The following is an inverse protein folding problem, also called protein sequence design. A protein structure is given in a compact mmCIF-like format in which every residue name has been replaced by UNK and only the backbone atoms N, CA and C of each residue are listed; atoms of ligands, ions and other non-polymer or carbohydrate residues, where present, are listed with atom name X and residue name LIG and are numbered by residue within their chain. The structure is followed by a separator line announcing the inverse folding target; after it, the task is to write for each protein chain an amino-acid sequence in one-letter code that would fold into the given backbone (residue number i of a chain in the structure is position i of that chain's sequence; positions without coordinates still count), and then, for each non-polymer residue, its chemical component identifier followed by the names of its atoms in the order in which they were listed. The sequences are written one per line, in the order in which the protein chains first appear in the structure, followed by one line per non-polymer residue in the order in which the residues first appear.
data_IF_312163012199
#
_entry.id   IF_312163012199
#
_cell.length_a   1.000
_cell.length_b   1.000
_cell.length_c   1.000
_cell.angle_alpha   90.00
_cell.angle_beta   90.00
_cell.angle_gamma   90.00
#
_symmetry.space_group_name_H-M   'P 1'
#
loop_
_entity.id
_entity.type
_entity.pdbx_description
1 polymer ?
#
# COMPACT_ATOMS: atom_id res chain seq x y z
N UNK A 1 -2.73 -23.95 12.98
CA UNK A 1 -2.80 -22.75 11.99
C UNK A 1 -4.43 -22.50 12.99
N UNK A 2 -4.44 -21.94 14.33
CA UNK A 2 -5.42 -21.07 14.91
C UNK A 2 -5.12 -20.38 15.98
N UNK A 3 -4.05 -19.90 15.51
CA UNK A 3 -3.14 -18.46 16.84
C UNK A 3 -2.76 -17.17 16.83
N UNK A 4 -3.90 -16.54 15.58
CA UNK A 4 -3.61 -14.92 15.52
C UNK A 4 -4.87 -14.19 15.39
N UNK A 5 -6.07 -14.73 16.08
CA UNK A 5 -6.83 -14.10 16.34
C UNK A 5 -7.71 -14.23 18.04
N UNK A 6 -7.89 -12.87 18.37
CA UNK A 6 -8.22 -12.60 19.33
C UNK A 6 -7.49 -13.16 20.79
N UNK A 7 -6.80 -12.43 21.40
CA UNK A 7 -6.09 -12.59 23.09
C UNK A 7 -4.74 -13.30 22.97
N UNK A 8 -4.00 -14.41 21.98
CA UNK A 8 -3.27 -14.69 22.12
C UNK A 8 -2.16 -14.59 22.16
N UNK A 9 -1.01 -14.94 22.63
CA UNK A 9 0.72 -14.51 22.89
C UNK A 9 1.13 -15.74 22.12
N UNK A 10 1.93 -15.03 21.09
CA UNK A 10 3.08 -16.36 20.56
C UNK A 10 4.22 -16.03 21.39
N UNK A 11 5.13 -17.20 21.68
CA UNK A 11 6.50 -17.18 22.32
C UNK A 11 7.24 -16.89 21.43
N UNK A 12 8.39 -16.15 21.76
CA UNK A 12 9.43 -15.86 20.76
C UNK A 12 10.26 -17.33 20.10
N UNK A 13 9.82 -18.37 20.36
CA UNK A 13 10.67 -19.48 20.17
C UNK A 13 9.59 -20.22 18.99
N UNK A 14 8.39 -19.87 19.38
CA UNK A 14 7.39 -20.74 18.26
C UNK A 14 7.20 -19.86 17.02
N UNK A 15 7.57 -18.27 17.44
CA UNK A 15 7.31 -17.08 15.88
C UNK A 15 8.89 -17.58 15.39
N UNK A 16 10.20 -17.56 16.11
CA UNK A 16 11.31 -17.90 15.35
C UNK A 16 11.37 -18.93 15.05
N UNK A 17 10.93 -20.05 15.10
CA UNK A 17 10.51 -21.67 14.62
C UNK A 17 9.54 -21.33 13.18
N UNK A 18 8.90 -20.50 13.58
CA UNK A 18 7.78 -20.45 12.36
C UNK A 18 8.39 -20.23 11.33
N UNK A 19 9.16 -18.83 11.48
CA UNK A 19 9.93 -18.00 10.80
C UNK A 19 10.83 -18.79 9.87
N UNK A 20 11.78 -19.31 10.67
CA UNK A 20 13.12 -20.08 10.16
C UNK A 20 12.29 -21.41 9.05
N UNK A 21 11.32 -21.92 9.35
CA UNK A 21 10.73 -23.10 8.46
C UNK A 21 10.35 -22.50 7.14
N UNK A 22 10.06 -21.37 6.99
CA UNK A 22 9.39 -20.28 6.04
C UNK A 22 10.74 -19.49 5.09
N UNK A 23 11.99 -19.67 5.64
CA UNK A 23 12.70 -18.17 5.62
C UNK A 23 14.42 -19.22 4.77
N UNK A 24 15.01 -18.89 3.65
CA UNK A 24 15.85 -19.50 3.22
C UNK A 24 17.38 -18.96 4.16
N UNK A 25 17.32 -18.62 5.20
CA UNK A 25 18.13 -18.10 5.75
C UNK A 25 17.61 -18.14 6.91
N UNK A 26 18.05 -18.60 8.57
CA UNK A 26 17.35 -18.60 9.35
C UNK A 26 17.86 -17.08 9.97
N UNK A 27 16.60 -16.71 11.09
CA UNK A 27 17.39 -15.31 11.19
C UNK A 27 17.06 -15.80 13.25
N UNK A 28 17.79 -14.48 13.61
CA UNK A 28 18.26 -14.26 14.63
C UNK A 28 17.46 -14.08 15.83
N UNK A 29 17.32 -14.02 17.01
CA UNK A 29 16.11 -13.47 18.07
C UNK A 29 16.48 -11.79 17.34
N UNK A 30 17.45 -11.22 18.06
CA UNK A 30 18.05 -9.84 17.81
C UNK A 30 17.13 -9.16 15.95
N UNK A 31 17.62 -10.22 15.46
CA UNK A 31 16.57 -9.95 13.87
C UNK A 31 15.58 -9.71 14.50
N UNK A 32 14.42 -10.42 14.81
CA UNK A 32 12.99 -10.58 14.97
C UNK A 32 13.30 -9.40 15.95
N UNK A 33 13.52 -8.66 16.75
CA UNK A 33 13.42 -7.98 17.36
C UNK A 33 12.94 -6.63 16.92
N UNK A 34 14.33 -6.44 15.81
CA UNK A 34 14.55 -5.74 15.02
C UNK A 34 12.79 -5.10 13.61
N UNK A 35 12.71 -6.52 13.57
CA UNK A 35 11.62 -6.37 12.10
C UNK A 35 10.44 -6.57 13.14
N UNK A 36 10.07 -6.64 14.14
CA UNK A 36 8.95 -6.21 14.82
C UNK A 36 8.67 -4.42 15.40
N UNK A 37 9.65 -4.34 15.62
CA UNK A 37 9.75 -2.91 15.38
C UNK A 37 9.49 -2.18 14.38
N UNK A 38 10.23 -2.67 13.00
CA UNK A 38 9.64 -2.01 12.05
C UNK A 38 8.48 -2.40 11.46
N UNK A 39 7.75 -3.35 11.61
CA UNK A 39 6.28 -3.64 11.55
C UNK A 39 5.70 -2.58 12.24
N UNK A 40 5.80 -2.43 13.85
CA UNK A 40 5.04 -1.29 14.37
C UNK A 40 5.01 0.04 13.85
N UNK A 41 6.28 0.43 13.81
CA UNK A 41 6.03 1.52 12.62
C UNK A 41 5.50 2.04 11.40
N UNK A 42 5.65 0.70 10.58
CA UNK A 42 5.50 0.45 9.38
C UNK A 42 4.01 0.58 9.51
N UNK A 43 3.13 0.12 9.80
CA UNK A 43 1.73 -0.48 10.19
C UNK A 43 1.16 -0.04 11.20
N UNK A 44 1.73 0.85 12.46
CA UNK A 44 0.94 1.40 13.07
C UNK A 44 0.39 0.98 14.25
N UNK A 45 0.94 -0.82 14.41
CA UNK A 45 0.13 -1.57 15.39
C UNK A 45 1.13 -1.41 16.55
N UNK A 46 0.80 -1.54 17.65
CA UNK A 46 0.98 -1.75 18.85
C UNK A 46 1.26 -3.37 19.33
N UNK A 47 2.77 -3.75 19.80
CA UNK A 47 3.02 -5.02 19.74
C UNK A 47 3.50 -5.13 21.28
N UNK A 48 2.87 -5.72 21.62
CA UNK A 48 3.59 -5.77 23.40
C UNK A 48 4.37 -6.89 23.96
N UNK A 49 5.17 -6.88 24.49
CA UNK A 49 5.91 -7.84 24.68
C UNK A 49 5.86 -8.27 26.49
N UNK A 50 5.73 -9.10 26.73
CA UNK A 50 5.70 -9.75 27.80
C UNK A 50 6.46 -10.72 28.53
N UNK A 51 7.55 -9.97 28.83
CA UNK A 51 8.77 -10.90 29.88
C UNK A 51 8.64 -11.90 30.46
N UNK A 52 7.51 -11.98 31.38
CA UNK A 52 7.41 -13.02 31.98
C UNK A 52 7.19 -14.33 31.38
N UNK A 53 6.16 -14.17 30.31
CA UNK A 53 5.73 -15.27 29.58
C UNK A 53 7.37 -15.11 27.85
N UNK A 54 8.16 -14.37 27.73
CA UNK A 54 8.48 -14.63 26.76
C UNK A 54 7.96 -14.45 25.65
N UNK A 55 6.75 -13.47 25.27
CA UNK A 55 5.25 -13.93 24.50
C UNK A 55 5.27 -12.37 23.59
N UNK A 56 5.09 -11.80 22.47
CA UNK A 56 4.32 -11.04 21.90
C UNK A 56 2.96 -11.24 21.44
N UNK A 57 2.31 -10.09 21.84
CA UNK A 57 0.63 -9.86 21.98
C UNK A 57 0.47 -8.44 21.23
N UNK A 58 -0.51 -8.43 19.91
CA UNK A 58 -0.96 -7.61 19.78
C UNK A 58 -1.96 -7.00 20.08
N UNK A 59 -1.88 -5.37 20.57
CA UNK A 59 -2.69 -4.68 20.94
C UNK A 59 -3.92 -4.58 20.21
N UNK A 60 -5.40 -4.46 20.61
CA UNK A 60 -6.27 -4.65 19.55
C UNK A 60 -6.82 -3.36 20.47
N UNK A 61 -6.71 -2.70 20.95
CA UNK A 61 -7.42 -1.28 21.58
C UNK A 61 -7.57 0.03 20.28
N UNK A 62 -7.28 -0.25 19.21
CA UNK A 62 -6.84 0.67 18.40
C UNK A 62 -8.10 1.15 16.87
N UNK A 63 -9.18 0.90 17.47
CA UNK A 63 -10.60 0.43 16.42
C UNK A 63 -10.38 0.92 15.10
N UNK A 64 -9.88 2.12 14.40
CA UNK A 64 -10.83 2.66 13.76
C UNK A 64 -9.62 2.24 12.09
N UNK A 65 -8.69 1.35 12.23
CA UNK A 65 -7.81 0.91 11.49
C UNK A 65 -7.62 -0.49 11.68
N UNK A 66 -8.35 -1.37 12.74
CA UNK A 66 -8.45 -2.76 12.46
C UNK A 66 -9.27 -2.92 11.47
N UNK A 67 -9.84 -3.07 10.70
CA UNK A 67 -10.84 -3.61 9.60
C UNK A 67 -9.66 -3.66 8.65
N UNK A 68 -9.21 -2.43 8.43
CA UNK A 68 -7.91 -2.35 7.51
C UNK A 68 -7.04 -3.78 7.09
N UNK A 69 -6.09 -3.91 8.64
CA UNK A 69 -5.02 -4.92 8.79
C UNK A 69 -5.81 -6.26 8.99
N UNK A 70 -6.89 -6.39 9.38
CA UNK A 70 -7.53 -7.74 9.82
C UNK A 70 -8.31 -7.64 8.20
N UNK A 71 -8.08 -7.00 7.59
CA UNK A 71 -8.73 -7.21 5.87
C UNK A 71 -7.51 -7.80 5.17
N UNK A 72 -6.60 -6.80 5.33
CA UNK A 72 -5.12 -6.93 4.49
C UNK A 72 -4.55 -8.54 5.09
N UNK A 73 -4.42 -8.98 6.40
CA UNK A 73 -4.10 -9.93 7.04
C UNK A 73 -4.72 -11.11 5.80
N UNK A 74 -5.91 -11.35 6.30
CA UNK A 74 -7.09 -11.77 5.90
C UNK A 74 -6.99 -12.33 4.64
N UNK A 75 -6.73 -11.39 3.68
CA UNK A 75 -6.43 -11.06 2.14
C UNK A 75 -5.07 -11.69 1.85
N UNK A 76 -3.79 -11.80 3.05
CA UNK A 76 -2.89 -12.11 2.66
C UNK A 76 -2.38 -14.04 3.22
N UNK A 77 -3.46 -14.05 4.14
CA UNK A 77 -3.86 -15.43 4.60
C UNK A 77 -4.00 -16.80 3.68
N UNK A 78 -5.22 -15.92 2.87
CA UNK A 78 -6.29 -16.46 1.86
C UNK A 78 -4.97 -16.63 0.60
N UNK A 79 -4.12 -15.50 0.07
CA UNK A 79 -3.56 -15.59 -0.76
C UNK A 79 -2.41 -16.74 -0.92
N UNK A 80 -1.53 -17.09 0.69
CA UNK A 80 -1.16 -17.62 1.18
C UNK A 80 -1.51 -19.18 1.02
N UNK A 81 -2.92 -19.19 1.57
CA UNK A 81 -3.29 -20.48 1.66
C UNK A 81 -3.40 -21.46 0.23
N UNK A 82 -3.74 -20.20 -0.99
CA UNK A 82 -3.90 -20.57 -2.24
C UNK A 82 -2.58 -20.77 -2.81
N UNK A 83 -1.41 -20.60 -2.52
CA UNK A 83 -0.11 -20.52 -3.10
C UNK A 83 0.48 -22.02 -2.49
N UNK A 84 0.20 -22.27 -1.02
CA UNK A 84 0.95 -23.25 -0.50
C UNK A 84 0.18 -24.86 -0.64
N UNK A 85 -1.35 -24.52 -1.46
CA UNK A 85 -2.42 -25.86 -1.34
C UNK A 85 -2.34 -25.93 -2.86
N UNK A 86 -1.92 -26.75 -3.59
CA UNK A 86 -2.02 -26.95 -4.91
C UNK A 86 -3.65 -27.66 -5.33
N UNK A 87 -4.10 -28.11 -4.20
CA UNK A 87 -5.65 -28.44 -4.73
C UNK A 87 -6.55 -27.03 -3.97
N UNK A 88 -6.13 -26.14 -3.25
CA UNK A 88 -6.90 -24.78 -3.20
C UNK A 88 -6.83 -24.11 -4.68
N UNK A 89 -5.95 -24.12 -5.28
CA UNK A 89 -6.06 -23.43 -7.04
C UNK A 89 -7.18 -24.05 -7.98
N UNK A 90 -7.56 -24.91 -7.62
CA UNK A 90 -8.84 -26.13 -7.95
C UNK A 90 -10.31 -25.45 -7.85
N UNK A 91 -10.32 -24.60 -6.57
CA UNK A 91 -11.66 -24.36 -5.97
C UNK A 91 -11.62 -22.41 -6.31
N UNK A 92 -10.32 -21.72 -6.05
CA UNK A 92 -10.21 -20.77 -5.67
C UNK A 92 -9.45 -20.00 -6.71
N UNK A 93 -9.98 -19.08 -7.71
CA UNK A 93 -9.88 -18.54 -9.03
C UNK A 93 -9.06 -17.20 -8.37
N UNK A 94 -8.06 -16.44 -7.67
CA UNK A 94 -8.11 -15.21 -7.50
C UNK A 94 -8.19 -14.65 -8.88
N UNK A 95 -8.31 -13.50 -8.65
CA UNK A 95 -7.98 -12.37 -9.84
C UNK A 95 -6.58 -11.81 -9.85
N UNK A 96 -5.86 -12.33 -10.58
CA UNK A 96 -4.12 -12.46 -11.18
C UNK A 96 -4.70 -10.59 -11.51
N UNK A 97 -4.88 -9.80 -10.39
CA UNK A 97 -4.89 -8.24 -11.10
C UNK A 97 -3.09 -8.47 -10.48
N UNK A 98 -2.23 -7.77 -12.00
CA UNK A 98 -0.85 -7.97 -12.13
C UNK A 98 -0.30 -7.26 -10.43
N UNK A 99 0.62 -8.54 -10.12
CA UNK A 99 1.15 -8.04 -8.58
C UNK A 99 1.56 -6.58 -8.61
N UNK A 100 0.47 -6.02 -7.80
CA UNK A 100 0.47 -4.23 -7.87
C UNK A 100 1.44 -4.62 -6.93
N UNK A 101 2.09 -5.13 -6.06
CA UNK A 101 3.29 -4.93 -5.93
C UNK A 101 5.41 -4.56 -6.79
N UNK A 102 5.15 -3.32 -7.30
CA UNK A 102 6.68 -3.41 -8.12
C UNK A 102 7.60 -3.74 -7.15
N UNK A 103 8.27 -4.54 -7.80
CA UNK A 103 9.59 -5.07 -7.48
C UNK A 103 10.33 -3.75 -6.74
N UNK A 104 9.90 -2.16 -7.08
CA UNK A 104 10.83 -0.88 -5.98
C UNK A 104 9.95 -0.75 -5.56
N UNK A 105 8.89 -1.26 -5.07
CA UNK A 105 8.00 -0.80 -3.89
C UNK A 105 9.06 -0.53 -2.53
N UNK A 106 9.73 -1.85 -2.04
CA UNK A 106 10.49 -1.45 -1.10
C UNK A 106 11.54 0.09 -1.16
N UNK A 107 12.03 0.07 -2.29
CA UNK A 107 12.99 1.03 -2.82
C UNK A 107 12.58 2.57 -2.71
N UNK A 108 10.99 2.22 -3.02
CA UNK A 108 10.37 3.45 -3.14
C UNK A 108 10.03 4.10 -1.60
N UNK A 109 9.36 3.18 -1.04
CA UNK A 109 8.90 3.55 0.46
C UNK A 109 10.50 4.04 1.49
N UNK A 110 11.62 3.18 1.39
CA UNK A 110 12.90 3.83 2.18
C UNK A 110 13.51 4.84 1.23
N UNK A 111 13.16 5.16 -0.17
CA UNK A 111 13.58 6.60 -0.20
C UNK A 111 12.42 8.00 -0.21
N UNK A 112 11.25 7.44 0.02
CA UNK A 112 9.79 8.24 0.75
C UNK A 112 10.21 8.72 2.19
N UNK A 113 10.59 7.50 2.59
CA UNK A 113 11.06 8.09 4.20
C UNK A 113 11.88 8.39 4.74
N UNK A 114 13.25 8.67 4.18
CA UNK A 114 14.30 8.40 4.21
C UNK A 114 15.20 9.80 3.75
N UNK A 115 13.70 10.68 2.92
CA UNK A 115 13.89 11.80 2.15
C UNK A 115 15.23 12.03 1.34
N UNK A 116 15.49 10.54 0.42
CA UNK A 116 16.44 10.09 -1.02
C UNK A 116 16.01 10.68 -2.26
N UNK A 117 16.67 11.61 -2.80
CA UNK A 117 16.36 11.63 -4.62
C UNK A 117 16.02 10.64 -5.14
N UNK A 118 15.44 10.15 -5.99
CA UNK A 118 15.06 8.91 -7.22
C UNK A 118 15.64 9.39 -8.30
N UNK A 119 15.83 8.51 -9.40
CA UNK A 119 15.93 8.18 -10.52
C UNK A 119 15.24 7.49 -11.27
N UNK A 120 14.57 7.69 -12.47
CA UNK A 120 13.76 6.17 -13.26
C UNK A 120 13.44 6.11 -14.51
N UNK A 121 13.91 5.15 -15.18
CA UNK A 121 13.23 5.56 -16.70
C UNK A 121 11.20 5.37 -16.65
N UNK A 122 10.53 5.58 -17.29
CA UNK A 122 9.28 6.01 -17.03
C UNK A 122 8.53 5.79 -18.29
N UNK A 123 7.35 4.66 -18.24
CA UNK A 123 6.90 4.22 -19.42
C UNK A 123 5.87 5.38 -19.92
N UNK A 124 5.73 5.78 -21.06
CA UNK A 124 4.83 6.72 -21.63
C UNK A 124 3.64 6.06 -22.29
N UNK A 125 2.58 5.48 -21.61
CA UNK A 125 1.66 4.76 -22.42
C UNK A 125 0.81 5.49 -23.58
N UNK A 126 0.26 6.72 -23.21
CA UNK A 126 -0.12 7.43 -24.36
C UNK A 126 1.42 7.80 -25.56
N UNK A 127 1.84 7.92 -25.21
CA UNK A 127 2.98 8.07 -26.32
C UNK A 127 3.68 6.92 -26.83
N UNK A 128 2.65 5.41 -26.99
CA UNK A 128 2.93 4.31 -27.51
C UNK A 128 4.29 3.48 -26.55
N UNK A 129 4.39 3.94 -25.68
CA UNK A 129 5.22 2.81 -24.76
C UNK A 129 6.40 3.73 -24.27
N UNK A 130 7.11 4.86 -25.51
CA UNK A 130 8.43 5.66 -25.27
C UNK A 130 8.55 5.67 -23.89
N UNK A 131 9.91 5.74 -23.40
CA UNK A 131 10.75 5.55 -22.35
C UNK A 131 11.00 7.13 -21.64
N UNK A 132 11.04 7.78 -21.00
CA UNK A 132 11.89 9.39 -20.68
C UNK A 132 12.18 9.17 -19.61
N UNK A 133 13.49 9.89 -18.79
CA UNK A 133 13.97 9.63 -18.10
C UNK A 133 13.67 10.62 -17.04
N UNK A 134 13.33 10.15 -15.77
CA UNK A 134 12.90 11.18 -15.06
C UNK A 134 14.42 11.36 -13.96
N UNK A 135 14.91 12.45 -13.74
CA UNK A 135 16.22 12.56 -13.26
C UNK A 135 15.67 13.53 -11.73
N UNK A 136 16.54 13.31 -10.20
CA UNK A 136 16.51 14.63 -9.13
C UNK A 136 15.14 14.44 -8.63
N UNK A 137 14.41 13.26 -8.76
CA UNK A 137 13.06 13.75 -8.30
C UNK A 137 13.00 13.56 -6.89
N UNK A 138 11.89 14.10 -6.29
CA UNK A 138 11.65 14.13 -4.84
C UNK A 138 10.58 13.75 -4.24
N UNK A 139 10.66 12.05 -3.97
CA UNK A 139 10.01 11.17 -3.77
C UNK A 139 8.89 12.07 -2.08
N UNK A 140 7.23 12.20 -2.29
CA UNK A 140 6.95 12.61 -0.83
C UNK A 140 6.01 11.54 -0.28
N UNK A 141 5.01 10.97 -0.95
CA UNK A 141 4.16 10.12 -1.14
C UNK A 141 3.75 8.82 -1.46
N UNK A 142 3.67 7.60 -0.86
CA UNK A 142 2.95 6.63 -1.85
C UNK A 142 1.62 6.37 -1.60
N UNK A 143 1.24 6.36 -2.66
CA UNK A 143 -0.31 6.40 -2.56
C UNK A 143 -1.27 5.44 -3.50
N UNK A 144 -1.92 4.55 -3.09
CA UNK A 144 -3.09 3.56 -3.90
C UNK A 144 -3.98 4.31 -4.71
N UNK A 145 -4.71 4.12 -5.67
CA UNK A 145 -5.54 4.25 -6.29
C UNK A 145 -6.23 3.55 -7.38
N UNK A 146 -7.33 3.31 -7.45
CA UNK A 146 -7.91 1.92 -8.26
C UNK A 146 -7.48 0.63 -8.62
N UNK A 147 -6.93 0.39 -7.16
CA UNK A 147 -5.97 -0.87 -6.90
C UNK A 147 -4.35 -1.06 -7.69
N UNK A 148 -3.91 0.70 -8.01
CA UNK A 148 -3.15 0.86 -8.55
C UNK A 148 -1.75 1.75 -7.70
N UNK A 149 -0.27 1.44 -7.86
CA UNK A 149 0.21 2.73 -6.70
C UNK A 149 0.65 3.51 -7.22
N UNK A 150 1.30 4.61 -6.64
CA UNK A 150 1.70 5.89 -7.45
C UNK A 150 2.98 6.20 -6.38
N UNK A 151 3.75 6.65 -7.39
CA UNK A 151 4.48 7.36 -5.92
C UNK A 151 4.75 9.11 -6.62
N UNK A 152 3.73 9.62 -5.33
CA UNK A 152 3.85 11.26 -5.36
C UNK A 152 5.49 12.02 -5.51
N UNK A 153 5.13 12.85 -6.38
CA UNK A 153 6.66 13.82 -6.21
C UNK A 153 6.80 14.86 -7.11
N UNK A 154 7.46 15.85 -6.61
CA UNK A 154 8.54 17.04 -7.11
C UNK A 154 9.46 16.54 -8.19
N UNK A 155 9.47 16.70 -9.52
CA UNK A 155 10.32 17.35 -10.17
C UNK A 155 11.69 18.45 -9.54
N UNK A 156 12.64 18.30 -9.46
CA UNK A 156 13.49 19.29 -8.81
C UNK A 156 13.41 21.17 -9.23
N UNK A 157 12.86 21.11 -10.32
CA UNK A 157 12.43 22.00 -10.92
C UNK A 157 11.05 22.75 -10.72
N UNK A 158 10.50 21.26 -10.45
CA UNK A 158 9.09 21.50 -10.51
C UNK A 158 8.40 21.72 -9.37
N UNK A 159 7.18 22.89 -9.43
CA UNK A 159 6.03 23.93 -8.73
C UNK A 159 5.36 22.58 -8.33
N UNK A 160 4.92 21.39 -8.53
CA UNK A 160 3.88 20.98 -8.96
C UNK A 160 3.49 19.58 -8.44
N UNK A 161 3.04 18.87 -7.62
CA UNK A 161 3.22 17.29 -7.12
C UNK A 161 2.42 16.66 -8.04
N UNK A 162 3.45 15.84 -8.62
CA UNK A 162 3.30 14.86 -10.07
C UNK A 162 3.09 13.11 -9.76
N UNK A 163 1.69 12.81 -10.17
CA UNK A 163 1.40 11.01 -9.43
C UNK A 163 2.22 9.99 -10.68
N UNK A 164 3.42 9.49 -10.50
CA UNK A 164 3.95 8.69 -11.15
C UNK A 164 4.06 6.79 -11.04
N UNK A 165 2.82 6.37 -12.07
CA UNK A 165 2.16 5.03 -11.39
C UNK A 165 3.30 4.16 -11.23
N UNK A 166 3.78 3.77 -10.23
CA UNK A 166 4.76 2.38 -10.40
C UNK A 166 5.05 1.59 -11.39
N UNK A 167 4.07 1.01 -11.46
CA UNK A 167 4.12 -0.31 -12.67
C UNK A 167 4.82 0.30 -14.28
N UNK A 168 4.83 1.57 -14.21
CA UNK A 168 5.63 2.25 -15.28
C UNK A 168 6.54 2.73 -14.95
N UNK A 169 7.44 2.24 -13.81
CA UNK A 169 8.88 2.32 -13.59
C UNK A 169 9.42 1.70 -14.03
N UNK A 170 11.19 2.15 -14.27
CA UNK A 170 11.94 1.02 -14.68
C UNK A 170 13.44 1.78 -14.49
N UNK A 171 14.26 0.53 -14.08
CA UNK A 171 15.60 1.20 -13.61
C UNK A 171 16.01 2.33 -12.76
N UNK A 172 14.58 2.22 -11.72
CA UNK A 172 14.88 2.72 -10.23
C UNK A 172 16.30 2.92 -9.72
N UNK A 173 16.77 4.18 -9.84
CA UNK A 173 18.09 4.76 -8.47
C UNK A 173 17.51 5.21 -7.38
N UNK A 174 18.03 5.03 -6.26
CA UNK A 174 17.58 5.72 -4.94
C UNK A 174 19.43 6.02 -4.58
N UNK A 175 19.26 7.90 -4.72
CA UNK A 175 20.21 8.27 -4.40
C UNK A 175 21.02 8.79 -3.27
N UNK A 176 22.34 9.23 -2.84
CA UNK A 176 22.28 9.55 -1.62
C UNK A 176 22.11 11.26 -1.21
N UNK A 177 21.73 11.86 -1.72
CA UNK A 177 21.45 13.06 -1.79
C UNK A 177 20.14 12.91 -1.50
N UNK A 178 19.73 13.87 0.27
CA UNK A 178 18.81 14.01 0.97
C UNK A 178 17.79 15.67 -0.24
N UNK A 179 16.50 15.43 -0.03
CA UNK A 179 15.80 16.60 -0.14
C UNK A 179 14.88 16.81 1.19
N UNK A 180 14.86 17.93 1.19
CA UNK A 180 13.99 18.74 2.23
C UNK A 180 12.37 18.21 2.37
N UNK A 181 10.99 17.53 2.84
CA UNK A 181 10.23 17.03 2.61
C UNK A 181 9.54 18.27 2.73
N UNK A 182 8.23 18.69 2.28
CA UNK A 182 7.27 19.43 2.29
C UNK A 182 6.57 19.10 2.94
N UNK A 183 6.35 19.42 4.03
CA UNK A 183 5.19 18.17 5.46
C UNK A 183 3.57 19.26 5.19
N UNK A 184 3.95 20.68 4.86
CA UNK A 184 2.83 21.12 4.48
C UNK A 184 1.35 21.13 3.49
N UNK A 185 2.23 19.48 2.53
CA UNK A 185 0.64 19.52 1.63
C UNK A 185 -0.38 18.39 2.42
N UNK A 186 -1.25 19.08 1.86
CA UNK A 186 -2.75 17.98 2.26
C UNK A 186 -2.83 17.58 1.04
N UNK A 187 -2.20 16.28 1.12
CA UNK A 187 -2.71 15.20 -0.45
C UNK A 187 -4.12 14.56 -0.13
N UNK A 188 -4.43 14.58 1.33
CA UNK A 188 -5.88 14.04 1.53
C UNK A 188 -7.11 15.28 0.87
N UNK A 189 -6.81 16.20 1.04
CA UNK A 189 -7.76 17.82 0.43
C UNK A 189 -7.50 17.60 -1.14
N UNK A 190 -5.67 17.67 -1.86
CA UNK A 190 -5.67 17.44 -3.22
C UNK A 190 -6.78 16.70 -3.64
N UNK A 191 -6.73 15.12 -3.17
CA UNK A 191 -7.66 14.33 -3.74
C UNK A 191 -8.88 13.90 -3.76
N UNK A 192 -9.19 14.84 -2.58
CA UNK A 192 -10.98 14.22 -2.62
C UNK A 192 -11.83 14.49 -2.55
N UNK A 193 -11.54 15.58 -3.96
CA UNK A 193 -12.40 15.44 -4.85
C UNK A 193 -12.42 14.78 -6.24
N UNK A 194 -11.51 13.68 -6.46
CA UNK A 194 -11.01 13.45 -7.55
C UNK A 194 -11.37 11.74 -7.64
N UNK A 195 -11.67 11.44 -8.67
CA UNK A 195 -12.01 10.50 -9.33
C UNK A 195 -10.92 9.60 -10.13
N UNK A 196 -10.11 8.60 -8.88
CA UNK A 196 -8.89 8.30 -9.43
C UNK A 196 -7.45 9.12 -9.11
N UNK A 197 -6.27 9.38 -9.95
CA UNK A 197 -5.12 9.49 -9.72
C UNK A 197 -4.69 11.13 -10.16
N UNK A 198 -5.78 11.57 -11.19
CA UNK A 198 -5.26 12.67 -11.46
C UNK A 198 -6.41 13.94 -11.21
N UNK A 199 -5.30 15.04 -10.89
CA UNK A 199 -5.73 16.34 -9.78
C UNK A 199 -5.15 17.17 -10.83
N UNK A 200 -5.80 18.67 -11.06
CA UNK A 200 -5.54 19.42 -11.83
C UNK A 200 -6.42 20.41 -10.89
N UNK A 201 -5.22 21.57 -10.15
CA UNK A 201 -6.10 22.64 -9.37
C UNK A 201 -6.54 23.51 -10.10
N UNK A 202 -5.97 23.79 -11.37
CA UNK A 202 -6.45 24.78 -12.19
C UNK A 202 -8.16 24.65 -12.94
N UNK A 203 -8.96 23.48 -12.24
CA UNK A 203 -9.95 22.93 -12.95
C UNK A 203 -11.03 23.25 -11.89
N UNK A 204 -12.41 23.64 -11.97
CA UNK A 204 -13.16 23.37 -10.67
C UNK A 204 -13.45 21.90 -10.74
N UNK A 205 -14.12 21.80 -9.22
CA UNK A 205 -15.14 20.02 -8.84
C UNK A 205 -16.24 20.61 -9.81
N UNK A 206 -16.95 19.58 -10.59
CA UNK A 206 -17.81 19.65 -11.53
C UNK A 206 -18.65 18.43 -10.42
N UNK A 207 -19.84 18.72 -10.68
CA UNK A 207 -21.22 17.54 -10.39
C UNK A 207 -21.50 16.97 -11.83
N UNK A 208 -21.58 15.53 -11.62
CA UNK A 208 -21.61 14.18 -12.64
C UNK A 208 -22.79 13.59 -12.31
N UNK A 209 -24.11 13.69 -13.11
CA UNK A 209 -25.27 13.03 -13.06
C UNK A 209 -25.09 11.58 -13.78
N UNK A 210 -24.72 10.78 -13.40
CA UNK A 210 -24.94 9.72 -14.15
C UNK A 210 -26.03 8.56 -13.60
N UNK A 211 -26.98 8.13 -15.00
CA UNK A 211 -27.91 7.22 -14.68
C UNK A 211 -28.06 5.99 -15.33
N UNK A 212 -28.37 5.09 -14.53
CA UNK A 212 -28.41 3.84 -14.63
C UNK A 212 -29.58 2.87 -14.83
N UNK A 213 -29.55 2.13 -15.26
CA UNK A 213 -31.36 0.74 -15.01
C UNK A 213 -30.99 0.59 -13.55
N UNK A 214 -32.35 0.07 -12.79
CA UNK A 214 -32.60 -0.56 -11.82
C UNK A 214 -31.57 -1.29 -11.22
N UNK A 215 -31.22 -2.40 -11.98
CA UNK A 215 -30.39 -3.94 -11.78
C UNK A 215 -28.72 -2.56 -11.47
N UNK A 216 -28.15 -2.20 -12.44
CA UNK A 216 -27.10 -1.18 -12.22
C UNK A 216 -27.22 -0.46 -10.54
N UNK A 217 -27.96 -0.13 -10.03
CA UNK A 217 -28.48 1.68 -9.34
C UNK A 217 -28.13 0.30 -8.06
N UNK A 218 -28.75 -0.79 -7.86
CA UNK A 218 -28.62 -1.26 -6.80
C UNK A 218 -26.78 -1.93 -6.49
N UNK A 219 -26.32 -2.07 -7.47
CA UNK A 219 -24.89 -2.65 -7.47
C UNK A 219 -23.93 -1.23 -6.79
N UNK A 220 -24.47 0.19 -7.42
CA UNK A 220 -24.16 0.97 -6.95
C UNK A 220 -24.35 1.69 -5.87
N UNK A 221 -25.00 1.36 -5.12
CA UNK A 221 -25.32 1.87 -3.94
C UNK A 221 -25.04 0.50 -2.83
N UNK A 222 -24.59 -0.13 -3.43
CA UNK A 222 -24.14 -1.39 -2.47
C UNK A 222 -22.15 -1.29 -2.21
N UNK A 223 -21.54 -1.01 -3.73
CA UNK A 223 -20.35 -0.21 -4.33
C UNK A 223 -19.99 0.95 -4.85
N UNK A 224 -20.09 1.81 -3.93
CA UNK A 224 -20.69 3.57 -4.18
C UNK A 224 -19.05 3.88 -5.16
N UNK A 225 -19.07 4.39 -6.24
CA UNK A 225 -17.99 5.21 -7.40
C UNK A 225 -16.87 6.04 -7.11
N UNK A 226 -17.77 7.13 -6.12
CA UNK A 226 -16.86 7.94 -4.89
C UNK A 226 -17.76 8.43 -4.17
N UNK A 227 -16.87 8.64 -2.36
CA UNK A 227 -17.43 8.80 -1.39
C UNK A 227 -18.56 10.22 -1.41
N UNK A 228 -18.57 10.93 -2.48
CA UNK A 228 -19.31 11.89 -2.78
C UNK A 228 -21.32 11.41 -3.22
N UNK A 229 -20.74 10.61 -3.39
CA UNK A 229 -22.32 9.60 -4.44
C UNK A 229 -23.61 10.07 -3.58
N UNK A 230 -24.36 10.39 -4.01
CA UNK A 230 -25.57 10.47 -3.76
C UNK A 230 -26.62 9.89 -4.68
N UNK A 231 -27.68 9.25 -3.89
CA UNK A 231 -28.56 8.76 -4.68
C UNK A 231 -29.98 9.82 -4.85
N UNK A 232 -30.12 10.74 -6.24
CA UNK A 232 -30.86 11.44 -6.79
C UNK A 232 -32.08 11.08 -6.59
N UNK A 233 -32.33 9.82 -7.56
CA UNK A 233 -33.65 9.20 -7.93
C UNK A 233 -33.81 8.03 -7.41
N UNK A 234 -34.81 7.21 -7.19
CA UNK A 234 -34.31 5.68 -6.63
C UNK A 234 -35.39 4.89 -7.74
#
# INVERSE_FOLDING_TARGET
TNGLYGNSCVSVHDLLSYINDHVDAPISERTLQRDINDIEMLFHIEISFDRATNSYRINERFSSREDRLSEMLLNFELLNAVDESPNMRSYILPEHHRAVFSKYMPQLIYAVRNQHTISFQYVLYRHGGELITKENILPHYIKESNQLWYVLAYDANGYQLKAYGIDRIRNLVVHDTLFERNVDIDVNGMYRDCYGIWNDESLPVEEVILQYDNRDGYFLKAMPLHHTQRVLVD
#
